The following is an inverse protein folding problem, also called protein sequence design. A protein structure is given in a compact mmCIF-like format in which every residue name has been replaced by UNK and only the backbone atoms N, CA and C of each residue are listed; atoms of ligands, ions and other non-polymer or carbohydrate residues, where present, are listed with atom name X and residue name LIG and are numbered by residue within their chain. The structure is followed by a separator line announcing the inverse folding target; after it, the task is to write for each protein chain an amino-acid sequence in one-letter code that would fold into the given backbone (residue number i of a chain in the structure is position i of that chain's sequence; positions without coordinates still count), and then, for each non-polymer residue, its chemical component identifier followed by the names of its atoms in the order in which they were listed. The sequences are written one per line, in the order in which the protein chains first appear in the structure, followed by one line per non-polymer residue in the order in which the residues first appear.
data_IF_160964090496
#
_entry.id   IF_160964090496
#
_cell.length_a   1.000
_cell.length_b   1.000
_cell.length_c   1.000
_cell.angle_alpha   90.00
_cell.angle_beta   90.00
_cell.angle_gamma   90.00
#
_symmetry.space_group_name_H-M   'P 1'
#
loop_
_entity.id
_entity.type
_entity.pdbx_description
1 polymer ?
#
# COMPACT_ATOMS: atom_id res chain seq x y z
N UNK A 1 -0.90 18.57 12.35
CA UNK A 1 -2.12 18.30 13.72
C UNK A 1 -1.62 18.13 15.06
N UNK A 2 -2.12 18.05 16.22
CA UNK A 2 -1.79 18.01 17.16
C UNK A 2 -2.11 16.45 18.29
N UNK A 3 -1.05 15.76 17.96
CA UNK A 3 -1.31 14.20 18.43
C UNK A 3 -1.86 14.09 19.69
N UNK A 4 -2.71 15.36 20.43
CA UNK A 4 -3.59 15.52 21.63
C UNK A 4 -4.69 15.71 21.36
N UNK A 5 -5.46 15.75 19.94
CA UNK A 5 -6.52 16.35 19.70
C UNK A 5 -7.77 15.19 19.63
N UNK A 6 -8.50 15.54 21.01
CA UNK A 6 -8.99 14.27 20.63
C UNK A 6 -10.00 14.02 19.52
N UNK A 7 -9.93 12.63 18.81
CA UNK A 7 -11.05 12.04 17.93
C UNK A 7 -11.90 12.99 17.65
N UNK A 8 -12.61 13.22 16.53
CA UNK A 8 -14.09 13.76 16.59
C UNK A 8 -14.65 12.43 16.19
N UNK A 9 -16.02 12.49 16.90
CA UNK A 9 -16.94 10.81 16.66
C UNK A 9 -17.05 10.57 15.08
N UNK A 10 -17.09 11.95 14.46
CA UNK A 10 -17.17 11.32 12.44
C UNK A 10 -16.16 10.81 12.54
N UNK A 11 -14.98 11.20 12.57
CA UNK A 11 -13.67 10.44 12.32
C UNK A 11 -13.61 9.21 12.88
N UNK A 12 -14.14 8.78 14.17
CA UNK A 12 -14.00 7.12 14.80
C UNK A 12 -14.93 6.39 14.24
N UNK A 13 -16.18 7.31 13.58
CA UNK A 13 -17.01 6.17 13.05
C UNK A 13 -16.71 5.63 11.49
N UNK A 14 -15.99 6.62 10.92
CA UNK A 14 -15.26 6.85 9.75
C UNK A 14 -14.05 5.61 9.32
N UNK A 15 -13.57 5.86 10.68
CA UNK A 15 -12.12 4.98 10.89
C UNK A 15 -12.36 3.50 11.22
N UNK A 16 -13.27 3.11 11.85
CA UNK A 16 -14.06 2.00 12.57
C UNK A 16 -14.56 1.38 11.05
N UNK A 17 -15.31 1.88 10.24
CA UNK A 17 -15.89 1.13 9.17
C UNK A 17 -14.61 0.67 8.22
N UNK A 18 -13.51 1.36 7.97
CA UNK A 18 -12.39 1.14 7.24
C UNK A 18 -11.66 0.05 7.67
N UNK A 19 -11.58 -0.01 9.04
CA UNK A 19 -10.92 -0.94 10.12
C UNK A 19 -11.35 -2.25 9.97
N UNK A 20 -12.93 -2.34 9.92
CA UNK A 20 -13.27 -3.41 9.99
C UNK A 20 -13.42 -4.06 8.44
N UNK A 21 -13.49 -3.28 7.38
CA UNK A 21 -13.14 -3.99 5.99
C UNK A 21 -11.83 -4.60 6.28
N UNK A 22 -10.86 -3.38 6.53
CA UNK A 22 -9.14 -4.20 5.74
C UNK A 22 -8.81 -5.83 7.14
N UNK A 23 -9.85 -5.38 8.30
CA UNK A 23 -9.66 -6.76 9.52
C UNK A 23 -10.37 -7.86 8.43
N UNK A 24 -11.42 -8.15 7.81
CA UNK A 24 -12.36 -8.48 6.79
C UNK A 24 -11.68 -9.32 6.03
N UNK A 25 -11.23 -8.39 5.38
CA UNK A 25 -10.21 -9.10 4.01
C UNK A 25 -9.01 -9.52 4.74
N UNK A 26 -8.56 -9.27 5.79
CA UNK A 26 -6.91 -10.24 6.41
C UNK A 26 -7.56 -11.26 6.59
N UNK A 27 -8.30 -11.55 7.21
CA UNK A 27 -9.21 -12.85 7.59
C UNK A 27 -9.30 -13.65 6.68
N UNK A 28 -9.86 -13.23 5.45
CA UNK A 28 -10.30 -13.92 4.16
C UNK A 28 -9.10 -14.32 3.74
N UNK A 29 -8.14 -13.55 3.78
CA UNK A 29 -7.07 -14.11 2.77
C UNK A 29 -6.31 -14.60 3.63
N UNK A 30 -6.12 -15.05 5.04
CA UNK A 30 -5.50 -16.35 5.53
C UNK A 30 -6.70 -17.20 5.67
N UNK A 31 -7.51 -17.31 5.54
CA UNK A 31 -8.84 -18.47 5.65
C UNK A 31 -8.73 -19.01 4.00
N UNK A 32 -7.78 -18.32 2.93
CA UNK A 32 -7.81 -18.40 1.86
C UNK A 32 -6.67 -19.21 1.47
N UNK A 33 -5.94 -19.51 2.36
CA UNK A 33 -4.53 -19.66 2.17
C UNK A 33 -3.51 -18.87 1.37
N UNK A 34 -3.94 -17.25 1.26
CA UNK A 34 -3.40 -16.34 0.48
C UNK A 34 -2.25 -15.63 1.41
N UNK A 35 -0.92 -15.50 0.51
CA UNK A 35 0.52 -14.81 1.00
C UNK A 35 -0.32 -13.39 1.28
N UNK A 36 -0.77 -13.05 2.06
CA UNK A 36 -1.20 -11.69 2.81
C UNK A 36 0.21 -10.35 2.89
N UNK A 37 1.44 -10.66 2.52
CA UNK A 37 2.71 -9.59 2.71
C UNK A 37 1.84 -8.41 1.64
N UNK A 38 1.73 -8.63 0.61
CA UNK A 38 1.64 -7.63 -0.37
C UNK A 38 0.18 -6.86 0.25
N UNK A 39 -0.61 -7.55 0.56
CA UNK A 39 -2.08 -6.99 1.42
C UNK A 39 -2.13 -5.82 2.05
N UNK A 40 -1.04 -6.10 3.39
CA UNK A 40 -0.13 -5.46 4.33
C UNK A 40 0.19 -4.29 3.95
N UNK A 41 1.02 -4.33 2.71
CA UNK A 41 1.53 -2.99 2.61
C UNK A 41 1.34 -2.20 1.53
N UNK A 42 0.24 -2.69 0.63
CA UNK A 42 -0.75 -2.18 0.29
C UNK A 42 -1.48 -1.11 1.14
N UNK A 43 -1.95 -1.66 2.71
CA UNK A 43 -2.84 -0.77 3.19
C UNK A 43 -1.81 0.00 4.35
N UNK A 44 -0.67 -0.52 4.51
CA UNK A 44 0.34 -0.03 4.98
C UNK A 44 0.77 1.63 4.51
N UNK A 45 0.85 1.70 2.97
CA UNK A 45 1.16 2.30 2.45
C UNK A 45 0.35 3.49 2.03
N UNK A 46 -0.86 3.19 1.73
CA UNK A 46 -2.28 3.93 1.70
C UNK A 46 -2.37 4.99 2.69
N UNK A 47 -2.12 4.18 4.13
CA UNK A 47 -2.51 5.33 5.34
C UNK A 47 -0.95 6.05 5.35
N UNK A 48 -0.06 5.46 5.31
CA UNK A 48 1.61 6.25 5.11
C UNK A 48 1.37 7.13 4.69
N UNK A 49 0.86 6.95 2.93
CA UNK A 49 0.59 8.61 2.05
C UNK A 49 -0.80 8.87 2.25
N UNK A 50 -1.47 8.99 4.16
CA UNK A 50 -2.38 9.70 4.33
C UNK A 50 -3.92 9.64 3.67
N UNK A 51 -3.90 8.27 3.54
CA UNK A 51 -5.19 7.62 2.99
C UNK A 51 -6.18 8.74 1.93
N UNK A 52 -4.73 9.15 0.87
CA UNK A 52 -5.94 9.81 -0.10
C UNK A 52 -5.56 8.85 -1.52
N UNK A 53 -6.70 8.94 -2.25
CA UNK A 53 -6.78 8.32 -3.61
C UNK A 53 -5.76 8.92 -4.60
N UNK A 54 -5.37 10.28 -4.39
CA UNK A 54 -4.48 10.23 -5.80
C UNK A 54 -2.96 9.99 -5.20
N UNK A 55 -2.91 9.01 -4.22
CA UNK A 55 -1.86 8.26 -4.25
C UNK A 55 -1.97 6.67 -4.22
N UNK A 56 -2.80 6.13 -4.69
CA UNK A 56 -3.05 4.54 -5.19
C UNK A 56 -2.54 4.89 -6.82
N UNK A 57 -2.10 5.40 -7.72
CA UNK A 57 -1.38 4.73 -8.54
C UNK A 57 0.05 4.48 -8.17
N UNK A 58 0.82 5.68 -7.35
CA UNK A 58 1.65 5.45 -7.06
C UNK A 58 2.40 4.46 -5.75
N UNK A 59 1.37 3.76 -5.11
CA UNK A 59 1.38 2.13 -4.79
C UNK A 59 1.40 1.56 -5.66
N UNK A 60 0.68 1.54 -6.45
CA UNK A 60 0.24 0.28 -7.39
C UNK A 60 1.73 0.29 -8.09
N UNK A 61 2.10 1.23 -8.74
CA UNK A 61 2.90 1.70 -10.06
C UNK A 61 4.40 1.53 -9.21
N UNK A 62 4.46 1.72 -7.84
CA UNK A 62 5.44 1.69 -6.92
C UNK A 62 5.97 0.43 -6.40
N UNK A 63 4.87 -0.50 -6.25
CA UNK A 63 4.71 -1.95 -5.82
C UNK A 63 5.18 -2.93 -6.77
N UNK A 64 4.54 -2.61 -7.96
CA UNK A 64 4.85 -3.29 -9.35
C UNK A 64 6.15 -3.21 -9.70
N UNK A 65 6.73 -1.85 -9.92
CA UNK A 65 8.21 -1.77 -9.81
C UNK A 65 9.44 -2.38 -8.92
N UNK A 66 8.90 -2.27 -7.86
CA UNK A 66 9.68 -3.29 -6.68
C UNK A 66 9.76 -4.71 -7.11
N UNK A 67 8.01 -5.26 -7.05
CA UNK A 67 8.53 -6.66 -7.26
C UNK A 67 8.93 -7.12 -8.80
N UNK A 68 9.26 -6.08 -9.23
CA UNK A 68 9.98 -6.56 -11.20
C UNK A 68 11.54 -6.20 -10.65
N UNK A 69 11.78 -5.32 -9.67
CA UNK A 69 13.13 -4.93 -9.92
C UNK A 69 13.58 -6.11 -9.08
N UNK A 70 12.90 -7.07 -7.96
CA UNK A 70 13.36 -8.27 -7.09
C UNK A 70 13.45 -9.10 -8.13
N UNK A 71 12.89 -9.36 -9.39
CA UNK A 71 13.16 -10.64 -10.63
C UNK A 71 14.56 -10.02 -11.08
N UNK A 72 14.76 -8.66 -11.37
CA UNK A 72 15.57 -8.01 -11.68
C UNK A 72 17.03 -8.37 -11.33
N UNK A 73 16.60 -8.04 -9.95
CA UNK A 73 18.22 -8.24 -9.34
C UNK A 73 18.07 -9.23 -9.27
N UNK A 74 17.26 -10.12 -8.61
CA UNK A 74 17.59 -12.36 -8.34
C UNK A 74 18.28 -12.53 -9.75
N UNK A 75 17.85 -12.27 -11.36
CA UNK A 75 18.72 -12.75 -12.78
C UNK A 75 19.64 -12.34 -12.87
N UNK A 76 19.85 -11.15 -12.22
CA UNK A 76 21.22 -9.81 -12.76
C UNK A 76 22.51 -10.87 -11.99
N UNK A 77 21.98 -11.14 -10.57
CA UNK A 77 22.66 -12.02 -9.26
C UNK A 77 23.08 -12.73 -10.16
N UNK A 78 22.48 -14.09 -10.17
CA UNK A 78 23.08 -15.66 -10.97
C UNK A 78 23.15 -15.38 -12.69
N UNK A 79 22.78 -14.43 -13.09
CA UNK A 79 23.51 -14.14 -14.27
C UNK A 79 24.52 -13.91 -14.86
N UNK A 80 25.26 -12.35 -13.79
CA UNK A 80 26.38 -12.23 -13.92
C UNK A 80 27.90 -12.83 -12.58
N UNK A 81 27.20 -13.74 -12.15
CA UNK A 81 27.74 -14.70 -11.05
C UNK A 81 29.29 -15.33 -11.96
N UNK A 82 28.94 -16.08 -12.97
CA UNK A 82 30.19 -16.66 -13.59
C UNK A 82 30.94 -15.93 -13.82
N UNK A 83 31.17 -14.95 -14.31
CA UNK A 83 31.66 -13.60 -14.34
C UNK A 83 32.26 -12.78 -13.22
N UNK A 84 31.96 -12.67 -12.34
CA UNK A 84 32.15 -11.80 -11.15
C UNK A 84 32.40 -12.30 -9.99
N UNK A 85 32.12 -13.51 -10.31
CA UNK A 85 31.68 -14.51 -8.72
C UNK A 85 30.18 -13.97 -8.06
N UNK A 86 29.49 -14.70 -6.88
CA UNK A 86 28.22 -13.79 -6.45
C UNK A 86 28.21 -12.89 -5.96
N UNK A 87 29.29 -12.50 -4.60
CA UNK A 87 29.80 -10.99 -4.31
C UNK A 87 29.84 -9.83 -5.51
N UNK A 88 30.25 -9.91 -6.61
CA UNK A 88 30.79 -8.41 -7.05
C UNK A 88 29.16 -8.79 -8.19
N UNK A 89 28.97 -10.24 -8.39
CA UNK A 89 27.25 -10.24 -9.37
C UNK A 89 26.12 -9.43 -8.41
N UNK A 90 26.07 -9.70 -7.19
CA UNK A 90 25.15 -9.31 -6.21
C UNK A 90 24.98 -7.70 -6.49
N UNK A 91 26.64 -7.19 -6.16
CA UNK A 91 26.95 -6.17 -5.90
C UNK A 91 26.56 -4.71 -6.64
N UNK A 92 26.65 -5.31 -8.14
CA UNK A 92 26.57 -4.40 -9.33
C UNK A 92 25.00 -4.86 -9.74
N UNK A 93 24.62 -5.84 -9.61
CA UNK A 93 22.78 -6.05 -9.54
C UNK A 93 22.01 -5.10 -8.93
N UNK A 94 22.65 -4.85 -7.43
CA UNK A 94 21.86 -4.58 -6.41
C UNK A 94 22.32 -2.99 -6.72
N UNK A 95 23.51 -1.77 -6.89
CA UNK A 95 23.55 -0.93 -7.94
C UNK A 95 22.69 -0.38 -8.91
N UNK A 96 22.53 -1.22 -9.46
CA UNK A 96 21.82 -1.07 -11.26
C UNK A 96 20.39 -0.65 -10.34
N UNK A 97 20.04 -1.72 -9.47
CA UNK A 97 18.57 -1.61 -9.03
C UNK A 97 17.98 -0.61 -8.59
N UNK A 98 19.49 -0.36 -7.62
CA UNK A 98 18.79 0.97 -6.85
C UNK A 98 19.16 2.44 -7.21
N UNK A 99 20.19 2.63 -8.36
CA UNK A 99 20.15 3.75 -8.96
C UNK A 99 19.10 3.51 -10.05
N UNK A 100 18.36 2.80 -10.25
CA UNK A 100 16.98 2.98 -11.49
C UNK A 100 15.91 3.57 -10.30
N UNK A 101 16.30 2.75 -9.17
CA UNK A 101 14.96 3.47 -8.52
C UNK A 101 15.24 4.83 -7.58
N UNK A 102 16.39 5.36 -7.20
CA UNK A 102 16.69 6.38 -6.50
C UNK A 102 16.90 7.56 -7.97
N UNK A 103 17.79 7.52 -8.46
CA UNK A 103 17.72 8.55 -9.67
C UNK A 103 16.15 8.23 -10.02
N UNK A 104 15.65 7.17 -10.97
CA UNK A 104 14.60 7.50 -11.73
C UNK A 104 13.61 8.15 -10.81
N UNK A 105 13.14 8.18 -9.82
CA UNK A 105 12.87 8.94 -8.54
C UNK A 105 12.43 10.01 -8.81
N UNK A 106 13.77 10.48 -9.59
CA UNK A 106 13.83 11.82 -9.86
C UNK A 106 13.04 12.39 -11.16
N UNK A 107 12.54 11.66 -12.18
CA UNK A 107 12.26 11.56 -13.48
C UNK A 107 10.80 11.01 -13.44
N UNK A 108 10.40 9.85 -12.70
CA UNK A 108 9.44 9.28 -12.51
C UNK A 108 8.98 8.93 -10.80
N UNK A 109 8.68 10.19 -10.37
CA UNK A 109 8.54 9.66 -9.03
C UNK A 109 7.28 8.76 -8.61
N UNK A 110 6.20 8.61 -9.41
CA UNK A 110 4.94 7.83 -9.67
C UNK A 110 5.43 6.60 -9.18
N UNK A 111 6.47 6.18 -9.78
CA UNK A 111 6.97 4.27 -10.10
C UNK A 111 8.09 4.06 -9.23
N UNK A 112 9.70 5.22 -9.34
CA UNK A 112 10.25 5.05 -8.50
C UNK A 112 10.43 5.94 -7.22
N UNK A 113 9.86 5.29 -6.17
CA UNK A 113 9.30 5.82 -5.04
C UNK A 113 10.00 5.13 -3.67
N UNK A 114 9.49 5.05 -2.51
CA UNK A 114 9.34 4.64 -1.18
C UNK A 114 8.67 2.87 -1.03
N UNK A 115 7.22 3.19 -2.06
CA UNK A 115 6.89 1.71 -2.04
C UNK A 115 7.55 0.61 -3.07
N UNK A 116 8.51 1.12 -4.10
CA UNK A 116 9.12 0.28 -4.61
C UNK A 116 10.43 -0.40 -3.85
N UNK A 117 10.89 0.48 -3.39
CA UNK A 117 11.93 0.20 -2.46
C UNK A 117 11.32 -0.79 -1.53
N UNK A 118 10.16 -0.59 -0.54
CA UNK A 118 9.46 -1.66 0.09
C UNK A 118 9.24 -3.15 -0.58
N UNK A 119 8.70 -2.91 -1.36
CA UNK A 119 8.16 -3.94 -2.13
C UNK A 119 9.73 -4.82 -2.77
N UNK A 120 10.57 -3.98 -3.11
CA UNK A 120 11.83 -4.88 -3.45
C UNK A 120 12.55 -5.77 -2.33
N UNK A 121 12.44 -4.67 -1.39
CA UNK A 121 13.16 -5.31 0.13
C UNK A 121 12.61 -6.76 0.42
N UNK A 122 10.99 -6.62 1.29
CA UNK A 122 10.43 -7.68 1.36
C UNK A 122 10.41 -8.55 0.58
N UNK A 123 10.30 -8.46 -1.07
CA UNK A 123 10.18 -9.68 -1.87
C UNK A 123 11.69 -10.25 -1.85
N UNK A 124 13.03 -9.37 -1.81
CA UNK A 124 14.46 -9.97 -1.45
C UNK A 124 14.54 -10.52 -0.39
N UNK A 125 13.97 -10.78 0.87
CA UNK A 125 13.90 -11.56 2.15
C UNK A 125 14.51 -12.94 1.90
N UNK A 126 13.56 -13.77 1.02
CA UNK A 126 14.28 -14.84 1.10
C UNK A 126 14.88 -15.04 -0.54
N UNK A 127 15.60 -14.57 -0.81
CA UNK A 127 16.78 -14.44 -2.30
C UNK A 127 16.55 -15.59 -2.74
N UNK A 128 17.09 -17.19 -2.59
CA UNK A 128 17.04 -18.04 -3.07
C UNK A 128 15.48 -18.58 -3.80
N UNK A 129 14.27 -18.27 -3.12
CA UNK A 129 13.10 -18.33 -3.19
C UNK A 129 12.32 -17.57 -4.66
N UNK A 130 13.00 -16.64 -5.13
CA UNK A 130 12.89 -16.21 -5.73
C UNK A 130 12.65 -16.94 -7.08
N UNK A 131 11.12 -16.78 -7.27
CA UNK A 131 10.91 -17.06 -8.77
C UNK A 131 10.12 -16.47 -9.65
N UNK A 132 10.03 -16.51 -11.22
CA UNK A 132 8.70 -15.69 -11.84
C UNK A 132 7.42 -16.37 -11.38
N UNK A 133 6.98 -17.31 -10.98
CA UNK A 133 6.29 -18.13 -10.41
C UNK A 133 5.60 -17.35 -9.27
N UNK A 134 7.04 -17.27 -8.18
CA UNK A 134 6.54 -16.50 -6.89
C UNK A 134 5.74 -15.04 -6.78
N UNK A 135 7.28 -14.19 -7.49
CA UNK A 135 6.89 -12.99 -7.41
C UNK A 135 5.74 -12.43 -8.76
N UNK A 136 4.99 -13.40 -9.49
CA UNK A 136 3.92 -13.49 -10.50
C UNK A 136 2.92 -13.78 -9.56
N UNK A 137 2.92 -14.75 -8.92
CA UNK A 137 1.31 -14.61 -7.76
C UNK A 137 1.61 -13.57 -6.97
N UNK A 138 2.67 -13.03 -6.45
CA UNK A 138 2.82 -11.72 -5.21
C UNK A 138 2.05 -10.55 -6.28
N UNK A 139 2.55 -10.48 -7.44
CA UNK A 139 2.00 -9.42 -8.42
C UNK A 139 0.53 -9.43 -8.44
N UNK A 140 -0.07 -11.26 -8.23
CA UNK A 140 -1.63 -10.98 -8.34
C UNK A 140 -2.34 -10.75 -6.98
N UNK A 141 -1.89 -11.18 -6.34
CA UNK A 141 -1.79 -10.82 -4.41
C UNK A 141 -2.42 -9.34 -4.37
N UNK A 142 -1.22 -8.17 -4.85
CA UNK A 142 -1.02 -7.41 -4.85
C UNK A 142 -1.95 -6.06 -5.95
N UNK A 143 -2.25 -6.59 -7.03
CA UNK A 143 -3.36 -5.84 -7.72
C UNK A 143 -4.32 -6.42 -7.17
N UNK A 144 -4.93 -7.75 -7.30
CA UNK A 144 -6.61 -7.98 -7.31
C UNK A 144 -6.60 -7.65 -5.98
N UNK A 145 -5.87 -8.14 -5.07
CA UNK A 145 -6.13 -8.55 -3.87
C UNK A 145 -6.21 -6.83 -3.06
N UNK A 146 -5.13 -5.52 -3.41
CA UNK A 146 -4.73 -4.42 -3.47
C UNK A 146 -5.85 -3.64 -3.80
N UNK A 147 -6.57 -4.02 -4.92
CA UNK A 147 -7.93 -3.67 -5.81
C UNK A 147 -9.12 -3.23 -4.69
N UNK A 148 -9.30 -5.32 -3.97
CA UNK A 148 -10.26 -5.47 -2.84
C UNK A 148 -10.23 -4.87 -1.67
N UNK A 149 -8.64 -4.55 -1.40
CA UNK A 149 -8.96 -3.81 -0.25
C UNK A 149 -8.66 -2.50 0.08
N UNK A 150 -8.32 -1.42 -0.82
CA UNK A 150 -8.51 -0.14 -1.31
C UNK A 150 -9.92 -0.16 -1.36
N UNK A 151 -10.27 -0.64 -2.86
CA UNK A 151 -11.68 -0.23 -3.05
C UNK A 151 -12.84 -0.23 -1.79
N UNK A 152 -12.93 -1.59 -1.33
CA UNK A 152 -13.71 -1.71 -0.07
C UNK A 152 -13.22 -1.20 1.02
N UNK A 153 -12.13 -0.03 1.25
CA UNK A 153 -12.17 1.03 2.71
C UNK A 153 -12.81 2.11 2.07
N UNK A 154 -12.57 2.75 0.38
CA UNK A 154 -13.74 3.88 0.18
C UNK A 154 -15.40 3.41 0.25
N UNK A 155 -15.66 2.41 -0.04
CA UNK A 155 -16.81 2.11 0.06
C UNK A 155 -17.15 1.72 1.91
N UNK A 156 -16.68 1.39 2.87
CA UNK A 156 -16.85 1.57 3.88
C UNK A 156 -16.50 2.61 4.65
N UNK A 157 -15.61 3.90 3.96
CA UNK A 157 -15.95 5.05 4.63
C UNK A 157 -16.98 5.77 4.27
N UNK A 158 -17.42 5.81 2.61
CA UNK A 158 -18.72 6.39 2.09
C UNK A 158 -19.76 5.35 3.26
N UNK A 159 -19.89 4.55 3.75
CA UNK A 159 -20.99 4.03 4.61
C UNK A 159 -20.92 4.57 6.18
N UNK A 160 -19.81 5.10 6.87
CA UNK A 160 -18.78 5.41 7.87
C UNK A 160 -19.16 6.54 7.65
N UNK A 161 -19.47 7.55 6.66
CA UNK A 161 -20.01 9.16 6.16
C UNK A 161 -21.23 9.19 6.55
N UNK A 162 -21.85 8.39 5.89
CA UNK A 162 -23.17 7.97 6.16
C UNK A 162 -23.94 8.11 7.57
N UNK A 163 -23.69 6.91 7.99
CA UNK A 163 -23.71 6.44 9.52
C UNK A 163 -23.49 8.41 10.33
N UNK A 164 -22.15 8.65 10.24
CA UNK A 164 -22.10 9.70 10.65
C UNK A 164 -22.48 10.93 10.73
N UNK A 165 -23.02 11.12 9.71
CA UNK A 165 -24.28 12.08 9.26
C UNK A 165 -25.73 12.21 9.68
N UNK A 166 -25.99 10.83 10.05
CA UNK A 166 -27.26 10.26 10.79
C UNK A 166 -27.56 10.31 12.06
N UNK A 167 -26.23 10.69 12.57
CA UNK A 167 -26.31 10.52 14.32
C UNK A 167 -25.75 12.13 14.67
N UNK A 168 -25.87 12.93 13.75
CA UNK A 168 -25.57 14.37 14.08
C UNK A 168 -26.88 15.36 14.87
N UNK A 169 -27.02 15.75 15.74
CA UNK A 169 -28.09 16.67 16.43
C UNK A 169 -28.78 17.95 15.07
N UNK A 170 -29.58 17.77 15.41
CA UNK A 170 -30.61 18.69 14.77
C UNK A 170 -29.72 19.92 14.50
N UNK A 171 -30.04 20.99 13.61
CA UNK A 171 -29.33 22.46 14.01
C UNK A 171 -30.63 22.92 14.94
N UNK A 172 -29.91 23.55 16.07
CA UNK A 172 -30.26 24.15 16.89
C UNK A 172 -31.58 25.62 16.57
N UNK A 173 -32.40 25.24 16.32
CA UNK A 173 -33.33 26.27 16.05
C UNK A 173 -32.99 27.86 16.36
N UNK A 174 -32.34 28.26 15.46
CA UNK A 174 -32.35 29.75 15.63
C UNK A 174 -33.66 30.42 16.58
N UNK A 175 -33.56 31.03 18.08
CA UNK A 175 -34.51 31.65 18.57
C UNK A 175 -35.19 32.31 17.35
N UNK A 176 -36.21 32.19 17.18
CA UNK A 176 -37.81 33.31 16.39
C UNK A 176 -37.33 34.39 17.43
N UNK A 177 -36.57 35.50 16.92
CA UNK A 177 -36.10 36.81 17.02
C UNK A 177 -37.84 37.68 17.30
N UNK A 178 -38.63 37.78 17.86
CA UNK A 178 -40.22 38.04 17.65
C UNK A 178 -40.10 39.37 17.51
N UNK A 179 -40.91 39.42 16.31
CA UNK A 179 -41.07 40.56 15.76
C UNK A 179 -42.63 40.89 16.47
N UNK A 180 -42.22 42.17 16.92
CA UNK A 180 -43.18 43.35 17.52
C UNK A 180 -43.55 43.53 18.98
#
# INVERSE_FOLDING_TARGET
MSIFQKPNRHQVIVTTCVLIWIFIVNVAAIALGVTGWPLYFVTIFFFALGADMKNVPSIFAGGTLGLIAALGLHAGTFGLAPSLGLLGAFSVSIAIVLAVIILGGTVCPVACNNVAFAYLTVATVNFEAITPAVIGYQMVVFWVGGAIILGGSLAAASIGNKIAAAGAPAPEAAPEEESL
#
